data_IF_445480584041
#
_entry.id   IF_445480584041
#
_cell.length_a   1.000
_cell.length_b   1.000
_cell.length_c   1.000
_cell.angle_alpha   90.00
_cell.angle_beta   90.00
_cell.angle_gamma   90.00
#
_symmetry.space_group_name_H-M   'P 1'
#
loop_
_entity.id
_entity.type
_entity.pdbx_description
1 polymer ?
#
# COMPACT_ATOMS: atom_id res chain seq x y z
N UNK A 1 5.15 -3.70 -19.10
CA UNK A 1 4.65 -2.46 -18.24
C UNK A 1 7.08 -2.42 -17.92
N UNK A 2 7.32 -0.93 -17.77
CA UNK A 2 8.37 -1.02 -17.01
C UNK A 2 8.40 -0.62 -15.77
N UNK A 3 8.72 -1.87 -14.73
CA UNK A 3 8.54 -1.62 -13.66
C UNK A 3 10.02 -1.03 -12.91
N UNK A 4 9.66 0.64 -12.36
CA UNK A 4 10.75 1.50 -11.74
C UNK A 4 9.92 2.30 -10.40
N UNK A 5 11.21 2.98 -9.78
CA UNK A 5 10.86 3.87 -8.41
C UNK A 5 9.02 4.12 -8.68
N UNK A 6 9.03 5.35 -9.76
CA UNK A 6 7.44 5.94 -10.16
C UNK A 6 6.71 4.79 -10.49
N UNK A 7 6.94 4.03 -10.89
CA UNK A 7 5.27 2.59 -11.22
C UNK A 7 5.06 2.40 -9.55
N UNK A 8 6.34 2.16 -9.31
CA UNK A 8 5.44 0.80 -7.54
C UNK A 8 5.22 2.20 -7.15
N UNK A 9 5.62 3.35 -6.57
CA UNK A 9 5.30 4.42 -5.66
C UNK A 9 3.30 4.78 -6.25
N UNK A 10 3.35 5.09 -7.69
CA UNK A 10 2.22 4.99 -8.14
C UNK A 10 1.11 3.96 -7.42
N UNK A 11 1.45 2.58 -7.75
CA UNK A 11 1.03 1.45 -7.77
C UNK A 11 0.39 0.70 -6.19
N UNK A 12 1.53 1.59 -5.05
CA UNK A 12 1.33 1.31 -3.75
C UNK A 12 0.29 2.49 -3.45
N UNK A 13 -0.16 3.88 -3.65
CA UNK A 13 -1.11 4.61 -3.46
C UNK A 13 -2.46 4.13 -3.83
N UNK A 14 -2.29 3.53 -5.29
CA UNK A 14 -3.20 2.94 -5.69
C UNK A 14 -3.91 1.77 -5.12
N UNK A 15 -3.32 1.15 -4.61
CA UNK A 15 -3.71 0.20 -3.65
C UNK A 15 -4.71 0.56 -2.25
N UNK A 16 -3.64 1.52 -1.65
CA UNK A 16 -4.20 2.22 -0.76
C UNK A 16 -5.45 2.68 -0.53
N UNK A 17 -5.54 3.15 -2.08
CA UNK A 17 -6.68 4.69 -2.46
C UNK A 17 -7.80 3.35 -3.02
N UNK A 18 -7.49 2.21 -3.26
CA UNK A 18 -8.84 1.06 -3.82
C UNK A 18 -9.34 0.74 -2.31
N UNK A 19 -8.36 0.29 -1.39
CA UNK A 19 -8.63 -0.33 -0.24
C UNK A 19 -9.43 0.41 0.59
N UNK A 20 -8.99 1.70 0.65
CA UNK A 20 -9.88 2.63 1.39
C UNK A 20 -10.97 2.89 0.77
N UNK A 21 -11.41 3.74 -0.46
CA UNK A 21 -12.74 3.35 -1.07
C UNK A 21 -13.71 2.09 -1.00
N UNK A 22 -12.90 0.75 -1.03
CA UNK A 22 -13.83 -0.23 -1.06
C UNK A 22 -14.42 -0.54 0.71
N UNK A 23 -13.52 0.45 1.67
CA UNK A 23 -14.25 -0.26 3.13
C UNK A 23 -15.27 0.99 2.84
N UNK A 24 -15.12 2.60 2.44
CA UNK A 24 -15.90 3.34 2.60
C UNK A 24 -17.33 2.90 1.84
N UNK A 25 -17.21 2.32 0.44
CA UNK A 25 -18.11 1.66 -0.38
C UNK A 25 -19.10 0.58 0.29
N UNK A 26 -18.50 -0.02 1.07
CA UNK A 26 -19.02 -1.61 1.38
C UNK A 26 -19.68 -1.27 3.13
N UNK A 27 -19.54 -0.32 3.52
CA UNK A 27 -20.27 0.84 4.53
C UNK A 27 -20.20 -0.46 5.90
N UNK A 28 -19.21 -1.02 6.03
CA UNK A 28 -18.86 -2.29 6.94
C UNK A 28 -17.97 -1.66 8.52
N UNK A 29 -17.90 0.02 7.88
CA UNK A 29 -17.11 0.64 9.33
C UNK A 29 -17.45 2.14 9.33
N UNK A 30 -17.55 3.00 10.06
CA UNK A 30 -17.57 4.22 10.41
C UNK A 30 -16.36 4.85 9.02
N UNK A 31 -16.47 6.03 8.38
CA UNK A 31 -15.73 6.68 7.56
C UNK A 31 -14.28 7.34 8.71
N UNK A 32 -14.90 7.68 9.69
CA UNK A 32 -13.78 8.22 10.99
C UNK A 32 -12.50 7.33 11.55
N UNK A 33 -13.50 6.32 11.50
CA UNK A 33 -12.33 4.75 11.52
C UNK A 33 -11.23 4.83 10.58
N UNK A 34 -11.99 4.62 9.47
CA UNK A 34 -10.94 4.12 8.13
C UNK A 34 -10.15 5.55 8.14
N UNK A 35 -10.57 6.93 7.88
CA UNK A 35 -9.42 7.81 7.79
C UNK A 35 -8.46 7.97 8.50
N UNK A 36 -8.96 7.47 9.96
CA UNK A 36 -7.99 8.36 11.19
C UNK A 36 -7.11 7.00 11.89
N UNK A 37 -7.81 6.26 11.40
CA UNK A 37 -6.94 4.72 12.15
C UNK A 37 -6.38 3.89 11.11
N UNK A 38 -7.17 3.23 10.53
CA UNK A 38 -7.19 2.24 9.53
C UNK A 38 -6.29 2.34 8.02
N UNK A 39 -6.56 3.65 7.32
CA UNK A 39 -5.52 4.10 6.23
C UNK A 39 -4.09 4.71 6.58
N UNK A 40 -4.03 5.18 7.86
CA UNK A 40 -2.66 5.61 8.25
C UNK A 40 -2.04 4.28 8.92
N UNK A 41 -2.33 3.39 9.11
CA UNK A 41 -1.82 1.78 9.34
C UNK A 41 -1.70 1.36 8.48
N UNK A 42 -2.34 1.00 7.67
CA UNK A 42 -2.28 0.38 5.93
C UNK A 42 -0.75 1.49 5.08
N UNK A 43 -0.68 2.73 5.03
CA UNK A 43 -0.05 3.51 4.59
C UNK A 43 1.66 3.12 5.60
N UNK A 44 1.70 3.26 7.01
CA UNK A 44 2.70 2.57 7.55
C UNK A 44 3.53 1.19 7.10
N UNK A 45 2.28 0.15 7.37
CA UNK A 45 2.83 -0.48 7.26
C UNK A 45 3.18 -1.26 5.77
N UNK A 46 2.43 -1.35 4.72
CA UNK A 46 2.71 -1.29 3.61
C UNK A 46 3.80 -0.30 3.16
N UNK A 47 4.42 0.54 3.79
CA UNK A 47 5.72 1.17 3.02
C UNK A 47 6.92 0.47 3.84
N UNK A 48 6.61 0.11 5.15
CA UNK A 48 7.66 -0.90 5.56
C UNK A 48 7.56 -2.48 5.21
N UNK A 49 6.32 -2.75 4.56
CA UNK A 49 6.01 -4.26 3.40
C UNK A 49 7.02 -3.89 2.10
N UNK A 50 6.41 -2.77 1.40
CA UNK A 50 6.95 -2.63 0.49
C UNK A 50 8.86 -2.44 0.20
N UNK A 51 9.30 -1.56 1.06
CA UNK A 51 11.16 -1.26 1.80
C UNK A 51 11.57 -3.11 1.48
N UNK A 52 10.80 -3.62 2.48
CA UNK A 52 10.99 -5.07 2.42
C UNK A 52 11.51 -5.83 1.66
N UNK A 53 9.81 -6.02 1.06
CA UNK A 53 9.83 -6.61 -0.57
C UNK A 53 11.09 -6.42 -1.58
N UNK A 54 11.34 -5.26 -1.60
CA UNK A 54 12.29 -4.56 -2.44
C UNK A 54 13.24 -5.18 -2.01
N UNK A 55 13.88 -5.29 -1.20
CA UNK A 55 15.09 -5.56 -0.40
C UNK A 55 15.14 -7.06 -0.97
N UNK A 56 14.32 -7.98 -0.41
CA UNK A 56 13.90 -9.55 -0.96
C UNK A 56 14.50 -9.87 -2.40
N UNK A 57 14.05 -8.65 -3.15
CA UNK A 57 14.20 -8.81 -4.43
C UNK A 57 15.58 -9.24 -4.91
N UNK A 58 15.82 -7.93 -4.59
CA UNK A 58 17.29 -7.63 -4.98
C UNK A 58 18.17 -8.73 -4.39
N UNK A 59 17.96 -8.79 -3.24
CA UNK A 59 19.04 -10.02 -2.85
C UNK A 59 18.86 -11.22 -3.81
N UNK A 60 17.39 -11.53 -4.25
CA UNK A 60 17.13 -13.01 -5.01
C UNK A 60 17.79 -12.72 -6.19
N UNK A 61 18.08 -11.52 -6.98
CA UNK A 61 18.40 -11.27 -8.40
C UNK A 61 19.94 -10.93 -8.29
N UNK A 62 20.56 -11.00 -7.16
CA UNK A 62 22.09 -10.74 -6.98
C UNK A 62 23.15 -12.08 -6.56
N UNK A 63 22.14 -13.10 -5.70
CA UNK A 63 22.57 -14.06 -5.08
C UNK A 63 21.90 -15.48 -5.51
#
# INVERSE_FOLDING_TARGET
MEFNEVTTAVAFVAVIAIGVGGMIASDMMVTETILMMVAPSMVVFGAIMLALGVKFGEYRATN
#
